data_IF_308449125683
#
_entry.id   IF_308449125683
#
_cell.length_a   1.000
_cell.length_b   1.000
_cell.length_c   1.000
_cell.angle_alpha   90.00
_cell.angle_beta   90.00
_cell.angle_gamma   90.00
#
_symmetry.space_group_name_H-M   'P 1'
#
loop_
_entity.id
_entity.type
_entity.pdbx_description
1 polymer ?
#
# COMPACT_ATOMS: atom_id res chain seq x y z
N UNK A 1 -12.87 -5.79 -25.98
CA UNK A 1 -11.72 -4.80 -25.92
C UNK A 1 -11.45 -3.79 -25.39
N UNK A 2 -12.27 -3.15 -24.89
CA UNK A 2 -12.39 -1.86 -23.79
C UNK A 2 -11.98 -2.67 -22.34
N UNK A 3 -12.12 -4.22 -22.07
CA UNK A 3 -12.01 -4.62 -20.70
C UNK A 3 -10.20 -4.84 -20.64
N UNK A 4 -10.02 -5.30 -21.50
CA UNK A 4 -8.47 -5.69 -21.63
C UNK A 4 -7.23 -4.50 -21.30
N UNK A 5 -7.76 -3.22 -21.88
CA UNK A 5 -7.03 -1.97 -22.18
C UNK A 5 -7.07 -1.83 -20.37
N UNK A 6 -8.15 -0.99 -19.33
CA UNK A 6 -8.58 -1.31 -18.44
C UNK A 6 -7.79 -2.26 -17.30
N UNK A 7 -7.73 -3.89 -17.62
CA UNK A 7 -6.84 -4.64 -17.35
C UNK A 7 -5.62 -4.17 -17.08
N UNK A 8 -4.78 -3.59 -18.05
CA UNK A 8 -3.78 -3.63 -18.20
C UNK A 8 -2.92 -2.92 -17.48
N UNK A 9 -4.06 -1.36 -17.82
CA UNK A 9 -3.26 -0.20 -16.55
C UNK A 9 -3.90 -0.24 -15.19
N UNK A 10 -4.81 -1.54 -14.82
CA UNK A 10 -4.53 -1.78 -12.86
C UNK A 10 -3.43 -1.98 -13.25
N UNK A 11 -2.65 -3.18 -13.62
CA UNK A 11 -1.50 -4.10 -13.53
C UNK A 11 -0.17 -2.67 -13.86
N UNK A 12 -0.45 -2.30 -14.62
CA UNK A 12 0.77 -0.99 -14.38
C UNK A 12 0.45 -0.36 -13.34
N UNK A 13 -0.51 0.25 -12.35
CA UNK A 13 -0.83 1.07 -11.44
C UNK A 13 -0.40 0.25 -10.52
N UNK A 14 -0.68 -0.93 -9.99
CA UNK A 14 -0.33 -1.96 -8.85
C UNK A 14 1.51 -1.90 -9.00
N UNK A 15 1.86 -2.02 -10.48
CA UNK A 15 3.61 -2.24 -10.03
C UNK A 15 3.85 -1.05 -10.23
N UNK A 16 3.90 0.34 -9.92
CA UNK A 16 3.91 2.10 -10.06
C UNK A 16 4.10 1.84 -8.72
N UNK A 17 3.00 1.40 -8.10
CA UNK A 17 2.64 1.59 -6.20
C UNK A 17 4.12 0.93 -5.66
N UNK A 18 4.36 -0.54 -6.63
CA UNK A 18 4.81 -1.75 -5.42
C UNK A 18 6.49 -0.47 -5.15
N UNK A 19 6.74 -0.10 -6.85
CA UNK A 19 7.49 0.56 -7.07
C UNK A 19 8.12 1.62 -5.89
N UNK A 20 7.02 2.50 -5.37
CA UNK A 20 7.47 3.40 -4.69
C UNK A 20 7.20 3.01 -3.42
N UNK A 21 6.80 2.02 -2.97
CA UNK A 21 6.48 1.52 -1.80
C UNK A 21 7.87 0.42 -1.23
N UNK A 22 8.86 0.26 -2.14
CA UNK A 22 10.39 0.16 -2.17
C UNK A 22 11.13 1.15 -1.95
N UNK A 23 11.12 2.25 -2.31
CA UNK A 23 11.69 3.31 -2.75
C UNK A 23 10.88 3.95 -0.75
N UNK A 24 10.20 3.90 -0.92
CA UNK A 24 9.83 4.28 0.67
C UNK A 24 10.71 3.49 1.63
N UNK A 25 10.60 2.27 1.89
CA UNK A 25 11.19 1.17 2.38
C UNK A 25 12.43 1.49 2.69
N UNK A 26 13.20 1.78 1.64
CA UNK A 26 14.56 2.21 1.46
C UNK A 26 14.96 3.37 2.40
N UNK A 27 13.98 4.34 1.80
CA UNK A 27 13.89 6.17 2.58
C UNK A 27 14.26 5.26 4.29
N UNK A 28 12.72 5.07 4.67
CA UNK A 28 12.36 4.35 6.20
C UNK A 28 13.68 3.47 6.72
N UNK A 29 14.58 2.16 6.08
CA UNK A 29 16.06 1.76 6.18
C UNK A 29 16.86 3.01 6.52
N UNK A 30 17.14 4.06 5.62
CA UNK A 30 17.79 5.22 5.92
C UNK A 30 17.50 6.38 7.02
N UNK A 31 16.13 6.25 7.16
CA UNK A 31 16.19 6.96 8.17
C UNK A 31 16.22 6.71 9.55
N UNK A 32 16.23 5.10 9.76
CA UNK A 32 16.21 4.78 11.32
C UNK A 32 17.31 4.45 11.61
N UNK A 33 18.52 4.40 11.14
CA UNK A 33 19.43 4.39 11.49
C UNK A 33 20.57 5.82 11.43
N UNK A 34 19.74 6.80 11.27
CA UNK A 34 20.01 8.29 11.52
C UNK A 34 19.88 8.85 12.80
N UNK A 35 21.04 9.69 13.09
CA UNK A 35 20.80 10.11 14.48
C UNK A 35 20.33 11.25 14.55
N UNK A 36 20.07 11.58 13.57
CA UNK A 36 19.64 13.33 13.39
C UNK A 36 18.07 13.54 14.23
N UNK A 37 17.64 14.46 15.34
CA UNK A 37 16.84 14.58 15.52
C UNK A 37 15.77 14.84 14.33
N UNK A 38 15.92 15.22 13.05
CA UNK A 38 14.86 15.74 12.40
C UNK A 38 14.45 14.74 11.74
N UNK A 39 15.22 13.50 11.38
CA UNK A 39 15.18 12.53 10.71
C UNK A 39 14.20 11.36 11.34
N UNK A 40 14.10 12.06 12.90
CA UNK A 40 12.81 11.23 13.65
C UNK A 40 11.55 11.49 13.58
N UNK A 41 11.43 12.61 13.00
CA UNK A 41 10.25 13.20 12.79
C UNK A 41 9.63 12.74 11.05
N UNK A 42 11.01 12.95 10.31
CA UNK A 42 10.65 12.17 9.16
C UNK A 42 10.61 11.05 8.99
N UNK A 43 11.00 9.97 9.71
CA UNK A 43 10.66 8.59 10.03
C UNK A 43 9.01 8.23 9.96
N UNK A 44 8.27 8.86 11.11
CA UNK A 44 7.35 8.63 11.35
C UNK A 44 6.07 9.25 10.32
N UNK A 45 6.69 10.33 9.69
CA UNK A 45 6.13 10.76 8.54
C UNK A 45 5.88 9.45 6.94
N UNK A 46 7.44 9.24 6.83
CA UNK A 46 7.32 8.01 5.76
C UNK A 46 7.08 7.08 6.37
N UNK A 47 6.78 6.33 7.26
CA UNK A 47 5.90 5.16 7.98
C UNK A 47 4.42 5.23 7.57
N UNK A 48 4.20 6.51 8.01
CA UNK A 48 2.79 6.93 8.02
C UNK A 48 2.34 6.52 6.21
N UNK A 49 3.24 7.15 5.09
CA UNK A 49 2.53 7.30 3.80
C UNK A 49 3.22 5.96 3.33
N UNK A 50 3.92 5.32 3.94
CA UNK A 50 4.40 3.90 3.41
C UNK A 50 3.44 2.85 3.86
N UNK A 51 2.25 2.88 4.95
CA UNK A 51 1.06 2.29 5.50
C UNK A 51 -0.33 2.27 4.69
N UNK A 52 -0.18 3.89 4.38
CA UNK A 52 -1.22 4.37 3.46
C UNK A 52 -0.84 3.83 1.74
N UNK A 53 0.12 3.44 1.74
CA UNK A 53 0.38 3.23 0.23
C UNK A 53 0.40 1.59 0.11
N UNK A 54 0.10 1.05 0.95
CA UNK A 54 -0.10 -0.40 1.21
C UNK A 54 -1.43 -0.84 1.65
N UNK A 55 -2.42 0.42 2.15
CA UNK A 55 -3.60 0.09 2.69
C UNK A 55 -4.44 0.22 0.75
N UNK A 56 -3.82 1.36 -0.13
CA UNK A 56 -4.18 1.79 -1.68
C UNK A 56 -4.16 0.57 -2.03
N UNK A 57 -2.49 0.09 -2.04
CA UNK A 57 -2.26 -1.18 -3.24
C UNK A 57 -3.07 -2.54 -3.02
N UNK A 58 -3.74 -2.58 -1.59
CA UNK A 58 -4.89 -3.74 -1.20
C UNK A 58 -5.95 -3.31 -1.57
N UNK A 59 -6.30 -2.09 -1.39
CA UNK A 59 -7.47 -1.79 -1.92
C UNK A 59 -7.95 -1.90 -3.82
N UNK A 60 -7.00 -1.21 -4.11
CA UNK A 60 -6.82 -1.64 -5.58
C UNK A 60 -6.73 -3.07 -6.19
N UNK A 61 -6.03 -3.62 -5.56
CA UNK A 61 -5.78 -5.29 -5.57
C UNK A 61 -7.72 -6.00 -5.29
N UNK A 62 -8.27 -5.64 -4.40
CA UNK A 62 -9.56 -6.63 -4.24
C UNK A 62 -10.47 -5.94 -5.08
N UNK A 63 -10.54 -4.25 -5.94
CA UNK A 63 -11.15 -3.63 -6.58
C UNK A 63 -10.78 -4.36 -8.11
N UNK A 64 -9.24 -4.44 -8.38
CA UNK A 64 -9.22 -5.82 -9.70
C UNK A 64 -9.99 -6.67 -9.63
N UNK A 65 -10.07 -7.45 -8.05
CA UNK A 65 -10.22 -8.92 -7.96
C UNK A 65 -11.87 -8.62 -8.50
N UNK A 66 -12.65 -8.12 -7.67
CA UNK A 66 -14.07 -7.74 -8.00
C UNK A 66 -14.21 -7.32 -9.37
N UNK A 67 -13.34 -6.18 -10.26
CA UNK A 67 -13.68 -6.05 -11.50
C UNK A 67 -13.54 -7.29 -12.19
N UNK A 68 -12.73 -7.72 -12.32
CA UNK A 68 -12.23 -8.98 -13.86
C UNK A 68 -11.95 -10.00 -13.24
N UNK A 69 -12.40 -10.69 -11.91
CA UNK A 69 -11.66 -12.51 -11.09
C UNK A 69 -12.76 -12.79 -10.08
N UNK A 70 -13.99 -12.10 -10.50
CA UNK A 70 -15.30 -12.81 -9.40
C UNK A 70 -15.04 -13.60 -8.77
N UNK A 71 -14.90 -14.91 -9.70
CA UNK A 71 -15.01 -16.63 -9.35
C UNK A 71 -13.85 -16.22 -7.91
N UNK A 72 -12.54 -15.93 -7.95
CA UNK A 72 -11.38 -15.59 -7.55
C UNK A 72 -11.86 -15.32 -6.27
N UNK A 73 -12.26 -13.88 -6.32
CA UNK A 73 -12.82 -12.73 -5.42
C UNK A 73 -13.89 -13.46 -4.61
N UNK A 74 -14.57 -14.36 -4.78
CA UNK A 74 -15.86 -14.68 -4.35
C UNK A 74 -15.33 -16.20 -2.81
N UNK A 75 -13.72 -16.93 -4.13
CA UNK A 75 -13.39 -18.18 -3.25
C UNK A 75 -12.17 -17.58 -2.52
N UNK A 76 -11.25 -16.39 -2.61
CA UNK A 76 -10.35 -15.83 -1.85
C UNK A 76 -10.19 -14.71 -0.58
N UNK A 77 -12.07 -14.38 -1.06
CA UNK A 77 -12.43 -13.57 0.22
C UNK A 77 -11.11 -12.73 1.38
N UNK A 78 -10.56 -12.25 0.21
CA UNK A 78 -9.20 -11.20 1.05
C UNK A 78 -9.85 -10.32 1.66
N UNK A 79 -9.59 -10.78 3.30
CA UNK A 79 -10.29 -9.83 4.11
C UNK A 79 -9.99 -8.52 4.03
N UNK A 80 -11.43 -7.89 4.13
CA UNK A 80 -11.69 -6.36 4.18
C UNK A 80 -10.70 -5.87 5.55
N UNK A 81 -10.17 -6.99 6.33
CA UNK A 81 -9.91 -6.44 7.67
C UNK A 81 -8.18 -6.28 7.52
N UNK A 82 -7.66 -6.57 6.10
CA UNK A 82 -6.08 -6.15 5.91
C UNK A 82 -6.24 -4.90 5.57
N UNK A 83 -7.10 -4.37 5.02
CA UNK A 83 -6.78 -3.04 4.82
C UNK A 83 -7.03 -2.50 5.94
N UNK A 84 -7.80 -2.73 7.15
CA UNK A 84 -8.17 -2.17 7.96
C UNK A 84 -6.99 -2.60 8.70
N UNK A 85 -6.33 -3.47 8.96
CA UNK A 85 -4.90 -3.48 9.52
C UNK A 85 -4.13 -2.30 9.53
N UNK A 86 -4.11 -2.43 8.13
CA UNK A 86 -2.92 -1.24 7.47
C UNK A 86 -3.22 0.36 7.91
N UNK A 87 -4.55 0.27 8.27
CA UNK A 87 -5.24 1.79 8.64
C UNK A 87 -4.60 1.86 9.61
N UNK A 88 -5.48 1.30 10.94
CA UNK A 88 -5.05 1.26 12.36
C UNK A 88 -3.34 1.29 12.34
N UNK A 89 -2.40 0.67 11.68
CA UNK A 89 -0.79 0.78 11.79
C UNK A 89 -1.30 2.17 11.26
N UNK A 90 -1.30 2.81 10.54
CA UNK A 90 -1.05 4.20 9.96
C UNK A 90 -1.85 5.09 10.95
N UNK A 91 -2.92 5.11 11.45
CA UNK A 91 -3.80 5.74 12.70
C UNK A 91 -1.95 5.62 14.04
N UNK A 92 -1.97 4.54 14.31
CA UNK A 92 -0.69 4.30 15.40
C UNK A 92 0.46 4.79 15.30
N UNK A 93 1.34 5.03 13.84
CA UNK A 93 2.25 5.72 13.84
C UNK A 93 2.42 6.69 13.80
N UNK A 94 0.92 8.13 13.48
CA UNK A 94 0.51 9.17 13.94
C UNK A 94 0.31 9.62 15.18
N UNK A 95 -0.06 8.21 16.19
CA UNK A 95 -0.37 8.67 17.96
C UNK A 95 0.93 8.90 18.73
N UNK A 96 1.42 8.18 18.07
CA UNK A 96 3.11 7.17 19.06
C UNK A 96 4.48 7.76 18.35
#
# INVERSE_FOLDING_TARGET
>A
MRNNIDKETYTWTIKVFTLLGILLLLVNVFLFFSQNQAHAMAFKFSSAVMFLLLAVVVWLRLEYLKVFKVAVYKARRVPMWASIFVFVAVAFSRIF
#
